data_IF_902627809744
#
_entry.id   IF_902627809744
#
_cell.length_a   1.000
_cell.length_b   1.000
_cell.length_c   1.000
_cell.angle_alpha   90.00
_cell.angle_beta   90.00
_cell.angle_gamma   90.00
#
_symmetry.space_group_name_H-M   'P 1'
#
loop_
_entity.id
_entity.type
_entity.pdbx_description
1 polymer ?
#
# COMPACT_ATOMS: atom_id res chain seq x y z
N UNK A 1 -16.77 -44.98 6.73
CA UNK A 1 -17.17 -43.64 7.68
C UNK A 1 -16.52 -42.78 8.17
N UNK A 2 -15.11 -43.12 9.22
CA UNK A 2 -14.45 -41.85 9.73
C UNK A 2 -12.95 -41.21 8.87
N UNK A 3 -12.63 -42.09 7.31
CA UNK A 3 -11.78 -40.98 6.42
C UNK A 3 -12.34 -39.95 5.91
N UNK A 4 -13.80 -40.28 5.43
CA UNK A 4 -14.67 -39.17 4.75
C UNK A 4 -14.78 -38.13 5.14
N UNK A 5 -14.95 -37.61 6.35
CA UNK A 5 -14.97 -36.31 7.61
C UNK A 5 -13.95 -35.77 7.52
N UNK A 6 -12.77 -35.93 7.27
CA UNK A 6 -11.73 -35.02 6.85
C UNK A 6 -11.01 -34.28 6.03
N UNK A 7 -11.31 -34.88 5.19
CA UNK A 7 -11.65 -35.27 3.71
C UNK A 7 -12.73 -34.06 3.25
N UNK A 8 -13.94 -34.26 4.08
CA UNK A 8 -15.21 -33.60 3.21
C UNK A 8 -14.94 -31.96 4.24
N UNK A 9 -14.39 -32.12 4.76
CA UNK A 9 -14.30 -30.75 6.36
C UNK A 9 -13.30 -29.71 5.41
N UNK A 10 -11.76 -30.56 4.52
CA UNK A 10 -11.13 -30.08 3.86
C UNK A 10 -11.94 -29.49 2.25
N UNK A 11 -12.33 -29.95 2.12
CA UNK A 11 -13.24 -30.08 0.48
C UNK A 11 -14.31 -28.67 0.74
N UNK A 12 -14.75 -28.72 1.90
CA UNK A 12 -16.04 -27.91 2.35
C UNK A 12 -15.42 -26.92 3.26
N UNK A 13 -14.57 -26.12 2.82
CA UNK A 13 -13.98 -25.19 3.42
C UNK A 13 -13.79 -23.89 2.71
N UNK A 14 -14.22 -22.62 2.83
CA UNK A 14 -14.03 -21.59 2.65
C UNK A 14 -14.68 -20.23 3.34
N UNK A 15 -14.88 -19.26 2.73
CA UNK A 15 -15.61 -17.84 3.39
C UNK A 15 -16.95 -17.90 2.91
N UNK A 16 -18.12 -17.43 3.82
CA UNK A 16 -19.44 -16.88 3.55
C UNK A 16 -19.42 -15.60 3.86
N UNK A 17 -20.00 -14.85 2.81
CA UNK A 17 -20.46 -13.76 2.89
C UNK A 17 -22.00 -13.43 3.01
N UNK A 18 -22.23 -12.34 4.19
CA UNK A 18 -23.26 -12.06 4.65
C UNK A 18 -23.58 -10.65 4.23
N UNK A 19 -24.29 -10.34 3.45
CA UNK A 19 -25.10 -8.72 3.24
C UNK A 19 -25.54 -8.44 4.70
N UNK A 20 -24.86 -7.36 5.15
CA UNK A 20 -25.55 -6.27 6.97
C UNK A 20 -26.47 -5.64 5.81
N UNK A 21 -27.82 -5.91 5.49
CA UNK A 21 -28.67 -4.93 4.70
C UNK A 21 -29.11 -3.37 6.00
N UNK A 22 -29.26 -3.73 7.59
CA UNK A 22 -29.83 -2.22 7.92
C UNK A 22 -28.36 -1.99 9.15
N UNK A 23 -27.04 -1.81 8.64
CA UNK A 23 -25.84 -1.51 8.70
C UNK A 23 -25.72 0.08 9.42
N UNK A 24 -25.79 0.93 10.17
CA UNK A 24 -26.04 1.98 10.19
C UNK A 24 -24.64 2.47 9.50
N UNK A 25 -23.85 2.41 9.06
CA UNK A 25 -22.83 3.02 7.94
C UNK A 25 -23.44 3.17 6.86
N UNK A 26 -24.25 2.00 6.31
CA UNK A 26 -24.72 2.03 4.69
C UNK A 26 -25.40 3.65 4.52
N UNK A 27 -24.99 3.79 3.12
CA UNK A 27 -25.45 5.10 2.88
C UNK A 27 -24.85 6.50 3.54
N UNK A 28 -23.82 6.44 4.36
CA UNK A 28 -22.59 7.44 4.92
C UNK A 28 -21.62 7.72 4.18
N UNK A 29 -21.32 9.29 3.86
CA UNK A 29 -20.62 10.01 2.91
C UNK A 29 -19.37 9.85 3.99
N UNK A 30 -18.41 9.28 3.66
CA UNK A 30 -17.29 9.07 4.45
C UNK A 30 -15.60 9.75 4.04
N UNK A 31 -14.89 10.39 4.84
CA UNK A 31 -13.41 10.72 4.24
C UNK A 31 -12.35 10.62 4.68
N UNK A 32 -11.12 9.90 5.03
CA UNK A 32 -10.43 9.49 5.68
C UNK A 32 -9.31 10.16 6.04
N UNK A 33 -9.47 11.43 5.70
CA UNK A 33 -8.80 12.75 5.71
C UNK A 33 -7.06 12.58 5.40
N UNK A 34 -6.70 11.37 4.65
CA UNK A 34 -5.28 10.92 4.78
C UNK A 34 -4.79 10.64 3.40
N UNK A 35 -3.74 10.56 3.29
CA UNK A 35 -3.67 10.25 1.34
C UNK A 35 -3.54 8.45 1.78
N UNK A 36 -4.29 7.69 1.17
CA UNK A 36 -3.77 6.65 0.88
C UNK A 36 -3.90 5.94 -0.47
N UNK A 37 -3.65 4.63 -0.51
CA UNK A 37 -4.00 3.76 -1.77
C UNK A 37 -4.85 3.07 -1.91
N UNK A 38 -5.37 1.82 -3.07
CA UNK A 38 -6.05 1.49 -3.39
C UNK A 38 -5.10 0.16 -3.81
N UNK A 39 -5.27 -1.01 -3.82
CA UNK A 39 -4.78 -2.05 -4.70
C UNK A 39 -5.32 -2.53 -5.97
N UNK A 40 -5.26 -3.35 -7.11
CA UNK A 40 -5.95 -3.78 -7.66
C UNK A 40 -5.57 -5.41 -8.63
N UNK A 41 -6.28 -6.25 -9.16
CA UNK A 41 -5.48 -7.06 -9.83
C UNK A 41 -4.63 -8.05 -9.27
N UNK A 42 -5.23 -8.59 -7.80
CA UNK A 42 -4.43 -8.97 -6.95
C UNK A 42 -5.25 -10.72 -6.90
N UNK A 43 -4.95 -12.01 -7.83
CA UNK A 43 -5.26 -12.63 -8.25
C UNK A 43 -5.42 -14.00 -6.75
N UNK A 44 -4.42 -13.48 -6.41
CA UNK A 44 -4.00 -14.33 -5.03
C UNK A 44 -4.03 -13.77 -3.44
N UNK A 45 -4.57 -12.65 -3.27
CA UNK A 45 -4.43 -12.06 -2.43
C UNK A 45 -5.25 -12.70 -1.06
N UNK A 46 -6.46 -13.67 -1.44
CA UNK A 46 -7.10 -14.05 -0.34
C UNK A 46 -8.61 -13.32 -0.51
N UNK A 47 -9.20 -13.31 0.50
CA UNK A 47 -10.32 -12.29 0.23
C UNK A 47 -11.79 -13.33 -0.05
N UNK A 48 -13.06 -12.50 0.35
CA UNK A 48 -14.29 -12.76 0.22
C UNK A 48 -14.33 -12.79 -1.17
N UNK A 49 -15.55 -13.69 -1.73
CA UNK A 49 -16.28 -13.60 -2.89
C UNK A 49 -16.43 -11.90 -3.21
N UNK A 50 -17.24 -11.63 -2.85
CA UNK A 50 -17.38 -9.82 -3.17
C UNK A 50 -16.06 -9.01 -3.38
N UNK A 51 -15.04 -9.09 -2.54
CA UNK A 51 -13.57 -8.38 -2.06
C UNK A 51 -13.39 -9.27 -3.75
N UNK A 52 -12.85 -10.37 -4.09
CA UNK A 52 -12.76 -10.79 -5.06
C UNK A 52 -13.17 -10.07 -6.82
N UNK A 53 -14.38 -9.91 -6.31
CA UNK A 53 -15.47 -9.14 -7.72
C UNK A 53 -15.03 -7.60 -7.51
N UNK A 54 -15.04 -7.01 -6.93
CA UNK A 54 -14.76 -5.49 -6.40
C UNK A 54 -12.94 -5.24 -7.08
N UNK A 55 -12.31 -6.11 -6.26
CA UNK A 55 -10.66 -6.07 -7.07
C UNK A 55 -10.14 -4.39 -7.19
N UNK A 56 -10.21 -3.74 -6.51
CA UNK A 56 -10.02 -2.29 -5.31
C UNK A 56 -9.67 -2.64 -3.86
N UNK A 57 -8.71 -2.57 -3.50
CA UNK A 57 -8.83 -2.72 -2.05
C UNK A 57 -8.17 -1.61 -1.58
N UNK A 58 -8.58 -1.02 -0.61
CA UNK A 58 -8.46 0.05 -0.32
C UNK A 58 -6.92 0.09 1.13
N UNK A 59 -6.05 0.00 0.78
CA UNK A 59 -4.95 0.25 1.79
C UNK A 59 -3.88 1.49 2.15
N UNK A 60 -3.36 0.81 3.36
CA UNK A 60 -2.57 2.05 4.12
C UNK A 60 -1.25 2.12 3.07
N UNK A 61 -0.39 3.41 2.83
CA UNK A 61 0.55 3.40 1.33
C UNK A 61 1.67 2.98 2.22
N UNK A 62 2.36 3.11 3.63
CA UNK A 62 3.32 2.32 4.21
C UNK A 62 3.15 0.88 4.86
N UNK A 63 1.78 0.12 4.67
CA UNK A 63 1.32 -0.96 4.30
C UNK A 63 1.62 -2.04 3.29
N UNK A 64 1.64 -1.21 2.01
CA UNK A 64 2.17 -1.90 0.84
C UNK A 64 3.01 -2.23 0.79
N UNK A 65 3.42 -3.38 1.65
CA UNK A 65 4.49 -4.18 1.76
C UNK A 65 4.67 -5.26 0.41
N UNK A 66 6.34 -4.81 -0.46
CA UNK A 66 6.54 -5.77 -1.57
C UNK A 66 6.42 -7.41 -1.51
N UNK A 67 6.13 -8.13 -0.72
CA UNK A 67 6.40 -9.33 0.13
C UNK A 67 5.32 -10.14 -0.99
N UNK A 68 4.54 -9.48 -1.90
CA UNK A 68 3.11 -10.37 -2.32
C UNK A 68 3.42 -9.85 -4.04
N UNK A 69 4.06 -9.14 -4.48
CA UNK A 69 3.87 -8.84 -6.32
C UNK A 69 3.48 -10.42 -7.37
N UNK A 70 3.71 -11.29 -6.54
CA UNK A 70 3.57 -12.18 -7.28
C UNK A 70 2.29 -13.05 -7.38
N UNK A 71 1.23 -12.57 -6.37
CA UNK A 71 0.11 -12.71 -6.48
C UNK A 71 -0.89 -11.75 -7.38
N UNK A 72 -0.33 -11.10 -8.11
CA UNK A 72 -0.81 -9.66 -9.15
C UNK A 72 -0.65 -10.54 -10.34
N UNK A 73 -2.17 -10.25 -11.08
CA UNK A 73 -1.82 -10.59 -12.22
C UNK A 73 -0.64 -10.65 -13.22
N UNK A 74 -0.33 -9.57 -13.45
CA UNK A 74 1.46 -9.13 -13.65
C UNK A 74 2.34 -9.05 -13.38
N UNK A 75 2.42 -10.00 -12.34
CA UNK A 75 3.64 -9.64 -11.09
C UNK A 75 4.17 -8.64 -10.73
N UNK A 76 2.96 -7.72 -10.61
CA UNK A 76 3.15 -6.15 -10.36
C UNK A 76 2.22 -5.47 -9.59
N UNK A 77 2.64 -5.07 -8.21
CA UNK A 77 1.82 -4.35 -7.58
C UNK A 77 1.05 -3.32 -7.81
N UNK A 78 -0.22 -3.66 -8.60
CA UNK A 78 -1.18 -2.66 -9.43
C UNK A 78 -1.44 -1.39 -7.87
N UNK A 79 -0.80 -0.56 -8.02
CA UNK A 79 -1.77 0.31 -7.11
C UNK A 79 -1.72 1.66 -7.71
N UNK A 80 -2.61 2.45 -6.53
CA UNK A 80 -2.97 3.56 -7.73
C UNK A 80 -3.19 4.34 -6.30
N UNK A 81 -2.98 6.10 -6.09
CA UNK A 81 -2.97 6.56 -5.53
C UNK A 81 -4.82 6.96 -4.81
N UNK A 82 -5.15 7.64 -3.25
CA UNK A 82 -6.18 7.82 -3.07
C UNK A 82 -5.81 8.81 -2.54
N UNK A 83 -6.41 10.47 -2.71
CA UNK A 83 -6.31 11.80 -2.70
C UNK A 83 -6.88 11.99 -1.15
N UNK A 84 -6.43 12.39 -0.46
CA UNK A 84 -6.43 12.69 1.28
C UNK A 84 -8.22 13.21 1.26
N UNK A 85 -8.60 14.33 0.24
CA UNK A 85 -9.82 14.67 0.70
C UNK A 85 -10.73 13.60 -0.32
N UNK A 86 -10.38 13.02 -0.83
CA UNK A 86 -11.11 11.77 -1.50
C UNK A 86 -12.81 11.25 -0.77
N UNK A 87 -13.91 11.14 -1.46
CA UNK A 87 -14.98 10.98 -0.35
C UNK A 87 -15.83 9.52 -0.93
N UNK A 88 -15.80 8.50 -0.11
CA UNK A 88 -16.29 7.28 0.23
C UNK A 88 -18.19 7.83 0.26
N UNK A 89 -18.70 6.74 -0.45
CA UNK A 89 -19.93 6.41 0.17
C UNK A 89 -20.01 4.71 0.21
N UNK A 90 -20.58 4.37 1.92
CA UNK A 90 -20.64 3.14 1.97
C UNK A 90 -21.72 2.22 1.42
N UNK A 91 -21.96 1.67 0.85
CA UNK A 91 -22.46 0.47 -0.06
C UNK A 91 -23.14 -0.29 0.29
N UNK A 92 -22.45 -0.98 1.06
CA UNK A 92 -22.61 -2.34 1.26
C UNK A 92 -21.66 -2.40 2.64
N UNK A 93 -22.18 -3.46 3.74
CA UNK A 93 -21.29 -3.89 4.52
C UNK A 93 -21.85 -5.25 4.62
N UNK A 94 -20.83 -5.96 4.75
CA UNK A 94 -20.47 -7.65 4.38
C UNK A 94 -19.92 -8.35 5.76
N UNK A 95 -20.32 -9.43 6.46
CA UNK A 95 -19.97 -9.93 7.62
C UNK A 95 -19.34 -11.15 6.67
N UNK A 96 -17.99 -11.77 6.65
CA UNK A 96 -16.99 -12.85 6.27
C UNK A 96 -16.85 -13.61 7.37
N UNK A 97 -17.77 -15.12 7.22
CA UNK A 97 -17.48 -15.99 8.16
C UNK A 97 -16.57 -16.62 7.64
N UNK A 98 -15.26 -17.69 7.91
CA UNK A 98 -14.53 -18.57 8.14
C UNK A 98 -15.45 -19.47 8.42
N UNK A 99 -15.53 -21.18 7.41
CA UNK A 99 -15.96 -22.13 7.40
C UNK A 99 -15.32 -23.53 7.66
N UNK A 100 -15.38 -24.58 7.63
CA UNK A 100 -14.42 -25.95 7.34
C UNK A 100 -12.95 -25.28 7.77
N UNK A 101 -11.96 -26.55 7.30
CA UNK A 101 -10.53 -26.08 7.83
C UNK A 101 -10.23 -24.57 7.99
N UNK A 102 -11.34 -23.75 7.58
CA UNK A 102 -10.78 -22.32 7.20
C UNK A 102 -10.69 -21.43 8.82
N UNK A 103 -11.76 -21.97 9.35
CA UNK A 103 -12.05 -21.52 11.26
C UNK A 103 -11.18 -22.13 11.93
N UNK A 104 -10.40 -23.22 11.43
CA UNK A 104 -9.11 -23.37 12.59
C UNK A 104 -7.78 -22.36 12.17
N UNK A 105 -7.63 -21.13 12.76
CA UNK A 105 -7.27 -19.95 12.39
C UNK A 105 -7.44 -18.69 11.92
N UNK A 106 -8.77 -18.70 11.55
CA UNK A 106 -9.24 -17.58 10.51
C UNK A 106 -10.40 -17.11 11.93
N UNK A 107 -10.35 -15.80 12.01
CA UNK A 107 -11.62 -15.30 12.30
C UNK A 107 -12.45 -14.64 11.62
N UNK A 108 -13.22 -14.38 12.10
CA UNK A 108 -14.60 -13.89 10.90
C UNK A 108 -14.37 -12.11 10.69
N UNK A 109 -14.31 -11.57 9.64
CA UNK A 109 -13.95 -9.90 10.01
C UNK A 109 -15.27 -9.46 9.19
N UNK A 110 -15.33 -8.01 9.22
CA UNK A 110 -16.77 -7.13 8.67
C UNK A 110 -15.88 -6.70 7.20
N UNK A 111 -16.24 -6.28 6.39
CA UNK A 111 -15.75 -5.55 5.00
C UNK A 111 -17.53 -4.63 4.61
N UNK A 112 -16.74 -3.57 4.17
CA UNK A 112 -17.10 -1.79 3.60
C UNK A 112 -16.82 -2.39 2.16
N UNK A 113 -17.78 -2.32 1.51
CA UNK A 113 -18.09 -2.12 0.06
C UNK A 113 -18.17 -0.11 0.20
N UNK A 114 -16.76 0.05 -0.53
CA UNK A 114 -17.10 1.64 -0.59
C UNK A 114 -16.87 1.83 -2.41
N UNK A 115 -17.58 3.72 -2.41
CA UNK A 115 -18.02 3.76 -3.81
C UNK A 115 -17.33 5.20 -3.85
N UNK A 116 -16.22 5.02 -4.83
CA UNK A 116 -15.32 6.54 -5.40
C UNK A 116 -15.86 7.14 -6.76
N UNK A 117 -15.70 8.23 -7.27
CA UNK A 117 -15.43 8.63 -8.53
C UNK A 117 -14.97 7.62 -9.48
N UNK A 118 -14.18 6.91 -9.47
CA UNK A 118 -13.67 5.58 -9.79
C UNK A 118 -14.32 4.21 -10.07
N UNK A 119 -15.25 3.99 -8.78
CA UNK A 119 -15.98 2.74 -8.90
C UNK A 119 -16.18 2.35 -7.36
N UNK A 120 -16.39 1.46 -7.57
CA UNK A 120 -16.25 0.18 -6.04
C UNK A 120 -15.18 0.09 -5.76
N UNK A 121 -14.72 0.14 -4.38
CA UNK A 121 -13.14 -0.44 -3.33
C UNK A 121 -13.85 -1.47 -2.16
N UNK A 122 -13.30 -2.24 -2.22
CA UNK A 122 -13.72 -2.58 -0.71
C UNK A 122 -12.36 -2.58 0.65
N UNK A 123 -12.53 -2.69 1.74
CA UNK A 123 -12.05 -2.28 2.93
C UNK A 123 -11.72 -3.47 3.84
N UNK A 124 -11.23 -3.95 4.49
CA UNK A 124 -11.39 -4.71 6.23
C UNK A 124 -12.14 -3.30 6.83
N UNK A 125 -13.86 -3.53 7.24
CA UNK A 125 -14.24 -2.62 8.48
C UNK A 125 -13.30 -2.69 9.87
N UNK A 126 -12.31 -3.22 10.13
CA UNK A 126 -11.54 -3.78 11.30
C UNK A 126 -11.42 -2.17 11.80
N UNK A 127 -12.24 -1.86 12.99
CA UNK A 127 -12.15 -0.14 13.00
C UNK A 127 -12.56 0.99 12.69
N UNK A 128 -12.63 1.20 11.18
CA UNK A 128 -12.08 2.83 11.00
C UNK A 128 -13.23 3.73 9.90
N UNK A 129 -14.37 3.19 10.24
CA UNK A 129 -15.25 4.24 9.87
C UNK A 129 -15.81 4.99 10.80
N UNK A 130 -15.82 4.98 12.46
CA UNK A 130 -15.58 5.87 13.61
C UNK A 130 -14.29 6.26 14.47
N UNK A 131 -13.16 5.45 13.86
CA UNK A 131 -11.86 5.71 15.02
C UNK A 131 -11.02 6.05 13.97
N UNK A 132 -11.02 7.33 13.13
CA UNK A 132 -9.86 8.07 12.60
C UNK A 132 -9.05 7.22 11.22
N UNK A 133 -10.08 6.13 10.82
CA UNK A 133 -10.02 5.71 9.47
C UNK A 133 -8.60 4.11 9.61
N UNK A 134 -8.50 3.09 8.17
CA UNK A 134 -8.11 2.38 8.65
C UNK A 134 -5.92 2.50 8.68
N UNK A 135 -5.92 3.60 8.62
CA UNK A 135 -4.53 3.98 8.45
C UNK A 135 -3.89 5.25 9.56
N UNK A 136 -5.07 5.54 10.28
CA UNK A 136 -4.45 6.25 11.34
C UNK A 136 -3.68 5.52 12.30
N UNK A 137 -2.34 6.43 12.23
CA UNK A 137 -1.15 6.26 13.04
C UNK A 137 0.03 5.04 12.45
N UNK A 138 -0.34 5.18 11.21
CA UNK A 138 0.10 4.13 10.59
C UNK A 138 1.11 4.57 9.10
N UNK A 139 0.57 5.56 8.94
CA UNK A 139 1.95 6.30 7.83
C UNK A 139 2.93 7.75 8.53
N UNK A 140 4.29 7.43 8.11
CA UNK A 140 5.05 8.42 8.92
C UNK A 140 4.98 9.86 8.24
N UNK A 141 4.85 11.07 9.39
CA UNK A 141 5.05 11.99 9.22
C UNK A 141 5.30 12.39 8.00
N UNK A 142 6.42 12.35 8.02
CA UNK A 142 6.83 12.98 6.44
C UNK A 142 6.43 12.71 5.01
N UNK A 143 6.33 11.08 4.85
CA UNK A 143 5.97 10.82 4.00
C UNK A 143 4.37 11.74 3.72
N UNK A 144 3.33 11.79 4.80
CA UNK A 144 2.06 12.14 4.66
C UNK A 144 2.07 13.58 4.04
N UNK A 145 3.28 14.36 4.62
CA UNK A 145 3.26 15.76 4.36
C UNK A 145 3.67 15.63 2.69
N UNK A 146 4.86 15.23 2.07
CA UNK A 146 4.88 14.72 0.89
C UNK A 146 3.80 14.03 0.15
N UNK A 147 2.89 13.70 0.50
CA UNK A 147 1.92 12.78 -0.28
C UNK A 147 0.79 14.58 -0.92
N UNK A 148 0.97 15.29 0.60
CA UNK A 148 0.25 16.26 0.99
C UNK A 148 0.47 17.78 0.24
N UNK A 149 2.04 17.90 -0.49
CA UNK A 149 2.97 18.65 -0.82
C UNK A 149 2.68 17.95 -2.37
N UNK A 150 2.28 16.62 -3.15
CA UNK A 150 2.42 16.30 -4.11
C UNK A 150 1.02 16.67 -4.80
N UNK A 151 -0.12 16.18 -3.48
CA UNK A 151 -1.85 16.99 -4.09
C UNK A 151 -1.51 18.21 -4.44
N UNK A 152 -1.13 19.26 -3.29
CA UNK A 152 -0.85 20.53 -3.75
C UNK A 152 -0.16 20.99 -5.19
N UNK A 153 1.26 20.72 -5.15
CA UNK A 153 2.34 20.75 -6.45
C UNK A 153 1.92 20.02 -7.96
N UNK A 154 0.92 18.92 -7.59
CA UNK A 154 1.29 18.40 -9.02
C UNK A 154 2.35 16.89 -8.45
N UNK A 155 3.49 17.22 -8.53
CA UNK A 155 4.68 16.41 -8.34
C UNK A 155 5.97 16.65 -7.37
N UNK A 156 6.66 15.90 -6.85
CA UNK A 156 7.80 16.25 -6.24
C UNK A 156 8.95 15.52 -6.79
N UNK A 157 10.35 16.23 -6.40
CA UNK A 157 11.60 15.44 -6.83
C UNK A 157 11.81 15.08 -5.39
N UNK A 158 12.21 13.10 -5.31
CA UNK A 158 12.13 12.62 -4.10
C UNK A 158 14.14 12.21 -4.57
N UNK A 159 14.58 11.88 -3.33
CA UNK A 159 15.60 10.53 -3.18
C UNK A 159 14.72 9.58 -2.58
N UNK A 160 15.08 8.54 -4.03
CA UNK A 160 14.62 7.01 -3.53
C UNK A 160 15.98 5.93 -2.82
N UNK A 161 16.24 5.91 -1.31
CA UNK A 161 17.08 4.82 -0.91
C UNK A 161 17.05 3.78 -1.25
N UNK A 162 18.34 3.09 -2.13
CA UNK A 162 17.93 1.89 -2.35
C UNK A 162 18.49 0.91 -1.49
N UNK A 163 18.39 -0.41 -2.09
CA UNK A 163 18.71 -1.57 -0.52
C UNK A 163 18.42 -2.97 -1.22
N UNK A 164 19.12 -3.38 -1.56
CA UNK A 164 18.89 -4.95 -1.88
C UNK A 164 19.07 -5.98 -1.05
N UNK A 165 17.88 -6.74 -0.69
CA UNK A 165 17.11 -7.78 0.57
C UNK A 165 18.00 -8.77 0.52
N UNK A 166 18.21 -9.44 -0.68
CA UNK A 166 19.29 -10.73 -1.54
C UNK A 166 20.28 -10.79 -1.00
N UNK A 167 21.14 -9.90 -1.08
CA UNK A 167 22.57 -9.48 -0.77
C UNK A 167 23.16 -9.12 0.27
N UNK A 168 22.43 -7.96 0.72
CA UNK A 168 22.20 -7.32 2.09
C UNK A 168 22.96 -6.02 1.79
N UNK A 169 23.01 -5.22 0.44
CA UNK A 169 24.17 -4.17 0.53
C UNK A 169 23.29 -2.99 -0.89
N UNK A 170 23.70 -2.03 -0.46
CA UNK A 170 23.34 -0.55 -1.46
C UNK A 170 24.46 -0.09 -1.88
N UNK A 171 24.69 -0.70 -3.81
CA UNK A 171 25.41 -0.49 -4.54
C UNK A 171 25.32 -0.02 -5.88
N UNK A 172 26.19 0.60 -6.67
CA UNK A 172 26.67 0.72 -7.87
C UNK A 172 25.24 0.01 -8.75
N UNK A 173 25.77 -1.35 -8.73
CA UNK A 173 24.57 -2.43 -9.48
C UNK A 173 23.32 -2.43 -8.70
N UNK A 174 22.74 -2.04 -7.59
CA UNK A 174 21.50 -1.94 -6.87
C UNK A 174 21.18 -1.24 -7.68
N UNK A 175 21.73 0.28 -7.60
CA UNK A 175 21.40 1.75 -8.17
C UNK A 175 21.08 1.79 -9.48
N UNK A 176 22.48 0.64 -10.69
CA UNK A 176 21.53 0.66 -11.72
C UNK A 176 20.22 -0.31 -12.24
N UNK A 177 19.81 -1.24 -11.35
CA UNK A 177 18.89 -2.17 -11.44
C UNK A 177 17.66 -1.06 -10.88
N UNK A 178 17.77 -0.27 -9.92
CA UNK A 178 16.55 -0.33 -9.58
C UNK A 178 16.17 1.34 -11.10
N UNK A 179 16.70 1.77 -11.20
CA UNK A 179 17.12 2.62 -11.83
C UNK A 179 16.49 1.99 -13.68
N UNK A 180 17.02 1.17 -14.53
CA UNK A 180 16.45 0.32 -15.11
C UNK A 180 14.75 -0.10 -14.98
N UNK A 181 14.38 -0.35 -13.78
CA UNK A 181 13.15 -0.88 -12.92
C UNK A 181 12.61 0.80 -13.39
N UNK A 182 13.01 1.76 -12.69
CA UNK A 182 12.06 3.27 -13.17
C UNK A 182 11.59 2.93 -14.67
N UNK A 183 12.90 3.28 -15.45
CA UNK A 183 12.93 3.40 -17.24
C UNK A 183 11.98 2.05 -17.76
N UNK A 184 11.44 1.16 -17.08
CA UNK A 184 10.34 0.23 -17.28
C UNK A 184 8.92 0.20 -16.89
N UNK A 185 8.75 0.79 -15.91
CA UNK A 185 7.52 0.96 -15.36
C UNK A 185 6.53 0.91 -16.07
N UNK A 186 5.18 0.39 -15.58
CA UNK A 186 3.93 0.54 -16.50
C UNK A 186 3.72 2.13 -16.40
N UNK A 187 3.11 2.40 -18.12
CA UNK A 187 3.08 3.16 -18.31
C UNK A 187 1.98 4.62 -17.67
N UNK A 188 1.27 4.00 -17.07
CA UNK A 188 0.38 4.73 -15.79
C UNK A 188 1.10 5.54 -14.78
N UNK A 189 2.83 5.13 -14.31
CA UNK A 189 3.64 5.77 -13.39
C UNK A 189 4.37 6.45 -14.31
N UNK A 190 4.71 7.83 -13.48
CA UNK A 190 5.84 8.80 -14.08
C UNK A 190 6.90 9.00 -13.92
N UNK A 191 7.54 8.55 -13.80
CA UNK A 191 9.13 8.86 -13.19
C UNK A 191 9.79 9.75 -14.34
N UNK A 192 10.12 10.84 -13.86
CA UNK A 192 11.09 11.65 -14.88
C UNK A 192 12.11 12.80 -14.08
N UNK A 193 13.35 12.62 -14.91
CA UNK A 193 14.81 13.23 -14.46
C UNK A 193 15.74 12.23 -13.44
N UNK A 194 15.77 10.94 -13.57
CA UNK A 194 16.49 9.97 -12.48
C UNK A 194 17.63 10.29 -12.38
N UNK A 195 18.46 9.97 -11.71
CA UNK A 195 19.72 10.51 -11.18
C UNK A 195 20.19 9.62 -10.06
N UNK A 196 21.26 9.48 -10.42
CA UNK A 196 22.36 8.56 -9.54
C UNK A 196 22.78 9.55 -8.55
N UNK A 197 22.33 9.50 -7.29
CA UNK A 197 22.95 10.38 -6.00
C UNK A 197 23.31 9.59 -4.59
N UNK A 198 23.99 10.31 -3.93
CA UNK A 198 24.24 9.36 -2.64
C UNK A 198 23.37 9.59 -2.03
N UNK A 199 22.96 8.39 -1.03
CA UNK A 199 21.89 8.92 -0.09
C UNK A 199 21.95 9.70 1.31
N UNK A 200 21.12 10.04 1.36
CA UNK A 200 21.67 10.90 3.03
C UNK A 200 21.34 9.59 4.40
N UNK A 201 21.80 8.17 4.07
CA UNK A 201 21.96 7.90 4.99
C UNK A 201 23.41 7.29 4.48
N UNK A 202 24.14 7.15 5.34
CA UNK A 202 25.67 6.86 5.47
C UNK A 202 25.96 5.71 4.87
N UNK A 203 26.68 5.00 3.77
CA UNK A 203 26.94 3.80 3.14
C UNK A 203 26.03 3.42 2.58
N UNK A 204 24.72 3.90 2.40
CA UNK A 204 23.48 3.48 1.08
C UNK A 204 23.88 4.56 0.06
N UNK A 205 23.10 3.86 -0.56
CA UNK A 205 22.87 4.96 -2.63
C UNK A 205 21.29 5.25 -2.51
N UNK A 206 21.35 6.24 -3.04
CA UNK A 206 20.00 6.14 -4.20
C UNK A 206 19.87 6.77 -5.60
N UNK A 207 18.19 7.27 -5.47
CA UNK A 207 17.95 7.92 -7.02
C UNK A 207 17.10 8.98 -6.84
N UNK A 208 17.42 10.04 -6.79
CA UNK A 208 16.48 11.16 -7.42
C UNK A 208 15.70 11.16 -8.56
N UNK A 209 14.53 11.12 -8.10
CA UNK A 209 13.81 11.12 -9.14
C UNK A 209 12.54 11.41 -9.24
N UNK A 210 11.74 13.12 -10.21
CA UNK A 210 10.49 13.42 -9.97
C UNK A 210 9.95 12.87 -10.32
N UNK A 211 8.37 12.63 -9.40
CA UNK A 211 7.39 11.31 -9.08
C UNK A 211 6.16 12.65 -9.12
N UNK A 212 4.92 12.16 -9.79
CA UNK A 212 3.56 12.31 -9.19
C UNK A 212 3.04 11.19 -7.58
N UNK A 213 1.70 11.85 -7.29
CA UNK A 213 1.45 10.51 -6.10
C UNK A 213 1.17 9.24 -6.57
N UNK A 214 0.74 9.03 -7.86
CA UNK A 214 0.63 7.34 -8.08
C UNK A 214 2.35 6.41 -8.25
N UNK A 215 3.53 7.40 -9.11
CA UNK A 215 4.41 7.22 -8.50
C UNK A 215 5.11 6.85 -7.56
N UNK A 216 4.74 7.50 -6.63
CA UNK A 216 5.40 7.68 -4.98
C UNK A 216 4.86 6.33 -4.18
N UNK A 217 3.35 6.15 -4.38
CA UNK A 217 2.68 4.97 -4.51
C UNK A 217 3.62 3.58 -5.09
N UNK A 218 3.77 3.59 -5.77
CA UNK A 218 4.74 2.97 -6.34
C UNK A 218 5.91 2.61 -5.81
N UNK A 219 6.80 3.70 -5.99
CA UNK A 219 8.23 3.51 -5.19
C UNK A 219 8.12 3.24 -3.33
N UNK A 220 7.35 3.56 -3.00
CA UNK A 220 6.65 2.55 -1.36
C UNK A 220 6.70 1.31 -1.47
N UNK A 221 6.08 0.70 -2.25
CA UNK A 221 5.38 -0.34 -2.77
C UNK A 221 6.34 -1.31 -3.41
N UNK A 222 7.39 -1.11 -3.87
CA UNK A 222 8.55 -1.29 -4.85
C UNK A 222 9.03 -2.69 -4.16
N UNK A 223 8.78 -3.40 -5.16
CA UNK A 223 9.63 -4.68 -4.88
C UNK A 223 10.69 -6.13 -4.11
N UNK A 224 9.90 -7.12 -4.06
CA UNK A 224 10.68 -8.13 -3.45
C UNK A 224 11.73 -8.75 -2.92
N UNK A 225 12.94 -8.39 -4.56
CA UNK A 225 14.44 -8.15 -3.90
C UNK A 225 15.25 -6.89 -3.72
N UNK A 226 14.39 -5.92 -3.98
CA UNK A 226 14.99 -4.52 -3.59
C UNK A 226 14.03 -3.19 -3.15
N UNK A 227 14.47 -3.48 -1.79
CA UNK A 227 13.68 -2.46 -1.09
C UNK A 227 13.93 -0.61 -1.47
N UNK A 228 12.57 0.24 -1.55
CA UNK A 228 13.13 1.46 -1.12
C UNK A 228 13.40 1.52 0.22
N UNK A 229 14.02 1.91 0.84
CA UNK A 229 14.36 1.91 2.48
C UNK A 229 14.08 3.20 2.98
N UNK A 230 14.22 4.64 2.23
CA UNK A 230 13.73 5.65 2.70
C UNK A 230 13.37 6.04 1.39
N UNK A 231 12.38 7.56 1.41
CA UNK A 231 12.24 8.48 0.41
C UNK A 231 11.98 9.63 0.75
N UNK A 232 13.02 10.66 0.78
CA UNK A 232 13.20 11.88 1.14
C UNK A 232 12.88 12.79 -0.05
N UNK A 233 11.50 13.65 0.44
CA UNK A 233 11.83 14.85 -0.58
C UNK A 233 12.94 16.08 -1.00
N UNK A 234 13.21 16.46 -1.87
CA UNK A 234 14.44 17.21 -2.22
C UNK A 234 14.29 18.84 -2.18
N UNK A 235 12.30 19.38 -2.69
CA UNK A 235 11.94 20.37 -2.85
C UNK A 235 12.12 21.50 -1.74
N UNK A 236 13.14 22.48 -1.53
CA UNK A 236 13.04 23.37 -0.36
C UNK A 236 12.21 23.34 0.66
N UNK A 237 10.79 23.83 -0.27
CA UNK A 237 9.35 24.15 0.36
C UNK A 237 8.87 23.21 0.92
N UNK A 238 8.81 21.52 0.42
CA UNK A 238 8.38 21.01 1.57
C UNK A 238 9.54 20.62 2.63
N UNK A 239 10.99 20.80 2.69
CA UNK A 239 11.75 20.44 3.16
C UNK A 239 11.49 21.33 4.61
N UNK A 240 10.90 22.39 4.45
CA UNK A 240 10.94 23.39 5.06
C UNK A 240 9.70 23.42 5.95
N UNK A 241 8.49 22.62 5.50
CA UNK A 241 7.04 21.60 6.48
C UNK A 241 7.60 21.34 7.37
N UNK A 242 8.86 20.26 7.25
CA UNK A 242 8.97 19.31 8.59
C UNK A 242 10.08 19.52 9.83
N UNK A 243 9.49 19.18 10.80
CA UNK A 243 10.39 19.46 11.82
C UNK A 243 11.49 18.19 11.97
N UNK A 244 12.42 18.67 13.61
CA UNK A 244 13.19 18.09 13.12
C UNK A 244 13.21 16.77 14.34
N UNK A 245 11.81 16.47 14.68
CA UNK A 245 11.39 15.08 14.92
C UNK A 245 11.41 14.23 14.18
N UNK A 246 10.52 15.09 12.72
CA UNK A 246 9.88 14.27 11.29
C UNK A 246 11.30 14.02 10.72
N UNK A 247 12.33 14.83 10.79
CA UNK A 247 13.54 14.57 10.20
C UNK A 247 14.61 13.57 11.04
N UNK A 248 14.42 13.51 12.14
CA UNK A 248 14.62 12.53 12.78
C UNK A 248 14.08 10.74 12.90
N UNK A 249 13.12 11.04 12.33
CA UNK A 249 11.92 9.78 12.25
C UNK A 249 11.70 8.99 11.22
N UNK A 250 12.55 9.94 9.91
CA UNK A 250 13.16 9.28 9.06
C UNK A 250 13.81 8.15 9.42
N UNK A 251 13.18 6.53 8.53
CA UNK A 251 14.02 5.41 9.07
C UNK A 251 15.50 5.47 8.57
N UNK A 252 16.36 6.24 9.37
CA UNK A 252 17.54 5.59 8.94
C UNK A 252 17.94 4.29 10.20
N UNK A 253 17.23 3.17 9.71
CA UNK A 253 17.64 1.60 10.03
C UNK A 253 19.54 1.71 10.07
N UNK A 254 20.04 1.38 10.92
CA UNK A 254 21.14 1.31 10.89
C UNK A 254 21.63 -0.04 10.12
N UNK A 255 22.71 0.50 9.03
CA UNK A 255 23.48 -0.45 8.52
C UNK A 255 24.26 -1.31 9.75
N UNK A 256 23.92 -2.42 10.13
CA UNK A 256 24.64 -2.76 10.93
C UNK A 256 26.20 -2.49 10.84
N UNK A 257 27.07 -1.85 12.06
CA UNK A 257 28.16 -1.75 12.00
C UNK A 257 28.48 -2.82 13.20
N UNK A 258 28.27 -4.03 11.66
CA UNK A 258 29.82 -5.11 12.43
C UNK A 258 30.86 -5.87 11.36
#
# INVERSE_FOLDING_TARGET
MIIALPIYFVFHSGQRDTILKDDPHVGRIVSFNLPLAYSSDCVGCGGSERALKINRDLACIEDIDSVSAQYYKDKFYNVSYVPSDMKFEVIEVIDVESYGIRQIGGSGYSLAVLKDENGLLSTELLSSIDDDGPCCNRMTPHLEKLFRYIEKNGKARVLATVYDLNSNKSDTVTQQFVLNALNTAPSKYRFSNPEVMASSIPGMLGIAVDVDADSLVYLVASRLDYKIWEITGLDADYLSTLTQSEISGMKRSPINSR
#
